data_IF_104876183193
#
_entry.id   IF_104876183193
#
_cell.length_a   1.000
_cell.length_b   1.000
_cell.length_c   1.000
_cell.angle_alpha   90.00
_cell.angle_beta   90.00
_cell.angle_gamma   90.00
#
_symmetry.space_group_name_H-M   'P 1'
#
loop_
_entity.id
_entity.type
_entity.pdbx_description
1 polymer ?
#
# COMPACT_ATOMS: atom_id res chain seq x y z
N UNK A 1 18.72 -7.67 -44.51
CA UNK A 1 19.37 -7.38 -42.87
C UNK A 1 19.61 -5.97 -42.92
N UNK A 2 18.75 -5.22 -42.28
CA UNK A 2 19.29 -3.68 -41.81
C UNK A 2 20.42 -3.45 -40.44
N UNK A 3 21.45 -3.85 -40.01
CA UNK A 3 21.84 -3.32 -38.78
C UNK A 3 21.48 -2.15 -38.53
N UNK A 4 21.06 -1.69 -37.54
CA UNK A 4 20.39 -0.27 -37.01
C UNK A 4 21.46 -0.14 -36.42
N UNK A 5 22.45 1.18 -36.55
CA UNK A 5 23.70 1.46 -36.33
C UNK A 5 22.44 2.33 -34.87
N UNK A 6 23.15 1.39 -33.82
CA UNK A 6 22.45 2.41 -32.45
C UNK A 6 23.42 2.99 -32.46
N UNK A 7 22.70 4.68 -32.82
CA UNK A 7 22.88 6.28 -32.70
C UNK A 7 22.92 6.83 -31.13
N UNK A 8 24.15 6.58 -30.38
CA UNK A 8 24.49 7.08 -29.28
C UNK A 8 24.30 8.57 -28.95
N UNK A 9 22.66 8.70 -28.41
CA UNK A 9 22.00 9.99 -28.12
C UNK A 9 22.55 10.32 -26.74
N UNK A 10 22.51 11.56 -26.07
CA UNK A 10 22.67 11.95 -25.16
C UNK A 10 21.62 11.42 -24.07
N UNK A 11 20.43 10.83 -24.73
CA UNK A 11 18.95 10.23 -23.82
C UNK A 11 19.69 8.76 -23.74
N UNK A 12 20.46 7.80 -24.55
CA UNK A 12 20.70 6.80 -24.47
C UNK A 12 21.58 6.80 -23.44
N UNK A 13 22.78 7.81 -23.58
CA UNK A 13 23.56 7.82 -22.21
C UNK A 13 23.18 7.44 -20.95
N UNK A 14 21.97 8.79 -20.66
CA UNK A 14 21.57 9.17 -19.38
C UNK A 14 20.67 7.60 -19.33
N UNK A 15 19.72 6.78 -20.43
CA UNK A 15 19.31 5.74 -20.00
C UNK A 15 19.87 4.66 -19.47
N UNK A 16 21.11 4.46 -20.48
CA UNK A 16 22.10 3.71 -19.94
C UNK A 16 22.47 3.63 -17.92
N UNK A 17 22.70 4.84 -18.15
CA UNK A 17 23.50 5.03 -16.57
C UNK A 17 22.56 4.61 -15.38
N UNK A 18 21.20 5.34 -16.32
CA UNK A 18 20.56 4.86 -14.80
C UNK A 18 19.87 3.40 -15.02
N UNK A 19 20.09 2.79 -15.77
CA UNK A 19 19.45 1.10 -15.79
C UNK A 19 21.23 0.82 -14.98
N UNK A 20 22.37 1.01 -15.41
CA UNK A 20 23.80 0.72 -14.08
C UNK A 20 23.20 1.19 -12.52
N UNK A 21 22.60 2.40 -12.53
CA UNK A 21 22.24 2.39 -11.39
C UNK A 21 21.12 1.63 -10.63
N UNK A 22 20.05 1.56 -11.58
CA UNK A 22 19.06 0.42 -10.72
C UNK A 22 19.43 -1.01 -10.37
N UNK A 23 20.42 -1.72 -11.65
CA UNK A 23 21.12 -2.65 -11.50
C UNK A 23 22.16 -3.03 -10.10
N UNK A 24 22.63 -1.80 -9.98
CA UNK A 24 23.35 -1.92 -8.69
C UNK A 24 22.69 -1.80 -7.52
N UNK A 25 22.01 -0.41 -7.02
CA UNK A 25 21.15 -0.74 -6.30
C UNK A 25 20.24 -1.37 -5.82
N UNK A 26 19.37 -1.84 -6.76
CA UNK A 26 18.03 -2.92 -6.80
C UNK A 26 18.37 -4.24 -7.01
N UNK A 27 19.14 -4.75 -7.97
CA UNK A 27 18.86 -6.07 -8.22
C UNK A 27 20.76 -6.67 -7.83
N UNK A 28 22.02 -6.21 -7.45
CA UNK A 28 22.62 -6.63 -6.62
C UNK A 28 22.30 -6.86 -5.37
N UNK A 29 21.88 -6.04 -4.09
CA UNK A 29 21.14 -6.58 -3.03
C UNK A 29 20.49 -7.77 -2.84
N UNK A 30 19.34 -7.41 -3.77
CA UNK A 30 18.30 -8.76 -3.87
C UNK A 30 19.56 -9.58 -4.24
N UNK A 31 19.98 -10.07 -4.97
CA UNK A 31 20.57 -10.50 -5.32
C UNK A 31 21.29 -11.68 -4.47
N UNK A 32 22.18 -10.65 -3.45
CA UNK A 32 22.97 -11.01 -2.34
C UNK A 32 22.41 -11.42 -1.28
N UNK A 33 20.91 -11.00 -1.25
CA UNK A 33 20.06 -11.41 -0.17
C UNK A 33 19.49 -12.81 -0.58
N UNK A 34 19.39 -13.20 -1.74
CA UNK A 34 18.93 -14.45 -2.49
C UNK A 34 20.23 -15.54 -2.37
N UNK A 35 21.20 -15.12 -2.45
CA UNK A 35 22.42 -15.77 -2.57
C UNK A 35 22.54 -15.98 -0.70
N UNK A 36 22.49 -15.54 0.08
CA UNK A 36 22.94 -15.53 1.80
C UNK A 36 21.57 -16.39 2.09
N UNK A 37 20.61 -15.96 1.64
CA UNK A 37 19.24 -17.23 2.15
C UNK A 37 19.88 -18.52 2.07
N UNK A 38 20.38 -19.01 1.01
CA UNK A 38 20.99 -20.26 0.50
C UNK A 38 22.27 -20.91 0.50
N UNK A 39 22.76 -19.94 1.40
CA UNK A 39 24.34 -20.24 1.13
C UNK A 39 25.05 -19.78 2.32
N UNK A 40 25.06 -20.90 3.35
CA UNK A 40 25.88 -20.90 4.60
C UNK A 40 26.94 -21.68 4.79
N UNK A 41 28.33 -20.81 5.05
CA UNK A 41 29.73 -21.23 4.97
C UNK A 41 30.23 -21.88 3.59
N UNK A 42 29.98 -21.34 2.30
CA UNK A 42 29.99 -21.92 0.99
C UNK A 42 29.73 -23.22 0.69
N UNK A 43 28.64 -24.04 1.24
CA UNK A 43 27.49 -25.00 1.15
C UNK A 43 26.23 -24.15 0.81
N UNK A 44 25.46 -25.30 -0.47
CA UNK A 44 23.87 -24.81 -0.28
C UNK A 44 23.25 -25.56 0.72
N UNK A 45 22.36 -24.69 1.32
CA UNK A 45 21.76 -25.36 2.44
C UNK A 45 20.24 -24.87 2.44
N UNK A 46 19.59 -25.93 2.60
CA UNK A 46 17.83 -25.36 3.02
C UNK A 46 17.65 -24.94 4.88
N UNK A 47 18.36 -25.00 5.58
CA UNK A 47 18.36 -25.23 6.88
C UNK A 47 17.44 -24.02 7.53
N UNK A 48 17.97 -22.58 7.15
CA UNK A 48 16.95 -21.73 7.16
C UNK A 48 15.84 -21.50 6.96
N UNK A 49 15.62 -21.97 5.80
CA UNK A 49 13.86 -22.28 5.52
C UNK A 49 13.18 -23.15 6.22
N UNK A 50 13.87 -24.51 6.61
CA UNK A 50 13.23 -25.90 7.68
C UNK A 50 13.79 -24.81 8.93
N UNK A 51 13.96 -24.09 9.34
CA UNK A 51 14.09 -23.35 10.65
C UNK A 51 12.51 -22.52 11.09
N UNK A 52 12.54 -21.86 9.87
CA UNK A 52 11.51 -21.19 9.69
C UNK A 52 9.86 -21.47 9.64
N UNK A 53 9.77 -22.71 9.01
CA UNK A 53 8.34 -23.52 9.06
C UNK A 53 8.66 -24.05 10.59
N UNK A 54 9.86 -24.88 10.90
CA UNK A 54 9.46 -25.81 12.30
C UNK A 54 9.25 -24.88 13.06
N UNK A 55 8.93 -23.94 13.35
CA UNK A 55 8.95 -23.14 14.73
C UNK A 55 7.75 -22.46 14.29
N UNK A 56 6.50 -22.33 15.31
CA UNK A 56 5.48 -21.43 15.49
C UNK A 56 5.29 -20.26 15.08
N UNK A 57 6.10 -19.21 15.82
CA UNK A 57 6.48 -18.19 16.48
C UNK A 57 6.72 -17.64 14.57
N UNK A 58 7.24 -18.36 14.02
CA UNK A 58 8.38 -17.66 12.69
C UNK A 58 7.18 -17.52 11.57
N UNK A 59 6.39 -18.59 11.20
CA UNK A 59 4.98 -18.84 10.39
C UNK A 59 3.77 -17.96 10.62
N UNK A 60 3.63 -18.02 11.89
CA UNK A 60 2.52 -16.74 12.88
C UNK A 60 2.47 -15.31 12.22
N UNK A 61 3.86 -15.00 12.56
CA UNK A 61 4.20 -14.00 12.24
C UNK A 61 3.80 -13.41 10.66
N UNK A 62 4.44 -14.13 9.80
CA UNK A 62 3.65 -13.51 8.23
C UNK A 62 1.46 -13.58 8.35
N UNK A 63 1.35 -15.16 9.23
CA UNK A 63 -0.52 -14.72 9.64
C UNK A 63 -0.55 -13.51 9.91
N UNK A 64 0.17 -12.78 11.45
CA UNK A 64 0.12 -11.80 11.69
C UNK A 64 0.03 -10.41 10.98
N UNK A 65 0.94 -10.37 9.89
CA UNK A 65 0.87 -9.29 8.96
C UNK A 65 -0.25 -9.29 8.07
N UNK A 66 0.11 -10.33 7.33
CA UNK A 66 -1.59 -10.45 6.28
C UNK A 66 -2.72 -10.54 7.08
N UNK A 67 -2.91 -10.71 8.24
CA UNK A 67 -4.18 -10.41 9.20
C UNK A 67 -4.09 -8.45 9.44
N UNK A 68 -3.21 -8.45 10.19
CA UNK A 68 -3.24 -6.74 9.55
C UNK A 68 -3.50 -6.03 9.06
N UNK A 69 -2.85 -6.22 7.71
CA UNK A 69 -2.83 -5.87 6.66
C UNK A 69 -4.02 -5.58 5.62
N UNK A 70 -4.55 -6.97 5.85
CA UNK A 70 -6.35 -7.32 5.55
C UNK A 70 -7.24 -6.24 6.23
N UNK A 71 -7.04 -6.41 7.65
CA UNK A 71 -8.30 -5.43 8.69
C UNK A 71 -7.79 -4.22 8.56
N UNK A 72 -6.71 -3.69 8.22
CA UNK A 72 -6.14 -1.82 7.66
C UNK A 72 -6.56 -1.59 6.69
N UNK A 73 -6.47 -2.79 5.32
CA UNK A 73 -7.16 -2.19 4.03
C UNK A 73 -8.54 -1.72 4.25
N UNK A 74 -9.43 -3.07 4.60
CA UNK A 74 -10.57 -2.72 4.83
C UNK A 74 -11.24 -1.66 5.72
N UNK A 75 -10.30 -1.51 7.10
CA UNK A 75 -10.69 -0.58 7.23
C UNK A 75 -11.20 0.84 6.62
N UNK A 76 -9.67 0.63 6.38
CA UNK A 76 -9.21 1.88 5.42
C UNK A 76 -10.32 2.57 4.31
N UNK A 77 -10.13 1.54 3.61
CA UNK A 77 -11.69 1.22 2.29
C UNK A 77 -12.76 2.22 3.05
N UNK A 78 -13.32 1.45 3.91
CA UNK A 78 -14.59 1.57 4.46
C UNK A 78 -14.67 3.17 4.85
N UNK A 79 -13.40 4.09 5.40
CA UNK A 79 -13.56 5.27 6.35
C UNK A 79 -12.90 5.96 4.94
N UNK A 80 -12.50 5.66 3.80
CA UNK A 80 -11.49 6.76 3.11
C UNK A 80 -12.87 6.87 1.63
N UNK A 81 -13.26 5.84 1.22
CA UNK A 81 -14.21 5.76 0.01
C UNK A 81 -15.64 6.72 0.77
N UNK A 82 -16.04 6.88 1.75
CA UNK A 82 -17.38 7.64 1.98
C UNK A 82 -16.51 8.70 2.17
N UNK A 83 -15.46 9.15 2.98
CA UNK A 83 -15.06 10.42 2.94
C UNK A 83 -14.43 10.97 1.54
N UNK A 84 -13.99 10.56 0.96
CA UNK A 84 -13.67 10.83 -0.56
C UNK A 84 -15.03 11.30 -1.32
N UNK A 85 -15.92 10.57 -1.29
CA UNK A 85 -17.20 11.14 -1.81
C UNK A 85 -18.05 12.02 -1.57
N UNK A 86 -18.09 11.81 -0.20
CA UNK A 86 -18.53 13.63 0.80
C UNK A 86 -17.57 14.64 0.16
N UNK A 87 -16.22 14.29 0.28
CA UNK A 87 -15.12 15.65 -0.32
C UNK A 87 -15.28 15.96 -1.45
N UNK A 88 -15.45 15.08 -2.44
CA UNK A 88 -15.58 15.23 -3.95
C UNK A 88 -17.00 15.78 -4.73
N UNK A 89 -18.00 15.23 -4.04
CA UNK A 89 -19.52 15.57 -4.15
C UNK A 89 -20.30 16.90 -3.65
N UNK A 90 -19.81 16.90 -2.27
CA UNK A 90 -20.52 17.92 -1.68
C UNK A 90 -19.07 19.10 -1.08
N UNK A 91 -20.23 20.47 -1.09
CA UNK A 91 -19.15 21.65 -0.91
C UNK A 91 -19.06 21.98 0.35
N UNK A 92 -18.00 21.40 0.90
CA UNK A 92 -17.29 21.59 2.05
C UNK A 92 -16.64 22.50 2.65
N UNK A 93 -16.71 23.54 3.56
CA UNK A 93 -15.82 24.50 4.35
C UNK A 93 -14.72 23.90 4.15
N UNK A 94 -13.88 24.87 4.21
CA UNK A 94 -12.60 24.23 4.82
C UNK A 94 -11.90 23.13 3.63
N UNK A 95 -12.59 22.54 2.64
CA UNK A 95 -11.76 21.55 1.60
C UNK A 95 -10.39 21.58 1.59
N UNK A 96 -9.69 22.81 0.92
CA UNK A 96 -8.36 22.68 0.96
C UNK A 96 -7.74 22.55 2.15
N UNK A 97 -7.86 23.14 3.12
CA UNK A 97 -7.16 22.47 4.65
C UNK A 97 -7.62 20.76 4.89
N UNK A 98 -8.44 20.26 4.39
CA UNK A 98 -8.81 18.63 4.81
C UNK A 98 -7.92 18.16 3.78
N UNK A 99 -7.46 18.42 2.68
CA UNK A 99 -6.70 17.65 1.66
C UNK A 99 -5.54 17.79 1.82
N UNK A 100 -4.17 19.07 2.29
CA UNK A 100 -3.80 19.05 2.93
C UNK A 100 -3.37 18.33 4.47
N UNK A 101 -4.65 18.20 5.00
CA UNK A 101 -4.22 17.36 6.56
C UNK A 101 -4.05 15.98 5.33
N UNK A 102 -4.65 15.49 4.97
CA UNK A 102 -4.89 14.39 4.55
C UNK A 102 -3.31 14.14 3.58
N UNK A 103 -2.97 15.16 2.93
CA UNK A 103 -1.22 15.02 2.01
C UNK A 103 -0.37 14.66 4.03
N UNK A 104 -0.41 15.56 4.47
CA UNK A 104 0.64 15.15 5.84
C UNK A 104 0.43 14.30 6.30
N UNK A 105 -0.63 13.53 6.21
CA UNK A 105 -0.85 12.62 7.45
C UNK A 105 -0.27 10.88 6.63
N UNK A 106 -0.04 11.51 5.18
CA UNK A 106 0.41 10.24 4.08
C UNK A 106 2.14 10.32 4.06
N UNK A 107 2.33 11.83 4.81
CA UNK A 107 3.33 11.98 4.86
C UNK A 107 4.68 11.36 6.50
N UNK A 108 3.75 11.23 7.13
CA UNK A 108 4.45 11.28 8.32
C UNK A 108 4.98 10.48 8.33
N UNK A 109 6.02 10.13 9.36
CA UNK A 109 7.55 9.09 9.63
C UNK A 109 6.76 7.76 10.21
N UNK A 110 7.07 7.06 10.09
CA UNK A 110 6.80 5.36 10.91
C UNK A 110 6.38 5.73 12.01
N UNK A 111 7.50 6.26 13.03
CA UNK A 111 7.29 6.08 14.36
C UNK A 111 6.65 7.33 14.71
N UNK A 112 6.29 8.73 14.29
CA UNK A 112 6.17 9.44 15.00
C UNK A 112 4.15 9.30 15.26
N UNK A 113 3.94 8.70 14.20
CA UNK A 113 2.48 8.56 14.05
C UNK A 113 2.24 7.12 15.58
N UNK A 114 2.38 6.14 15.57
CA UNK A 114 2.85 5.34 16.12
C UNK A 114 3.02 5.96 17.95
N UNK A 115 3.75 7.03 17.73
CA UNK A 115 3.83 7.42 19.83
C UNK A 115 3.14 8.51 20.11
N UNK A 116 2.55 9.15 18.97
CA UNK A 116 1.66 10.14 19.14
C UNK A 116 0.59 9.52 19.50
N UNK A 117 -0.16 8.43 19.03
CA UNK A 117 -0.79 7.60 19.44
C UNK A 117 -0.85 6.96 21.00
N UNK A 118 0.49 6.76 21.45
CA UNK A 118 1.43 6.05 22.48
C UNK A 118 0.71 7.13 23.76
N UNK A 119 1.21 8.41 23.55
CA UNK A 119 0.78 9.41 24.20
C UNK A 119 -0.54 9.88 24.83
N UNK A 120 -1.57 9.74 23.23
CA UNK A 120 -2.72 9.74 23.46
C UNK A 120 -3.55 9.06 24.29
N UNK A 121 -2.67 7.65 24.47
CA UNK A 121 -4.00 6.74 24.67
C UNK A 121 -3.34 5.20 24.81
N UNK A 122 -2.06 5.35 25.59
CA UNK A 122 -1.00 4.37 26.48
C UNK A 122 -1.78 4.82 27.53
N UNK A 123 -0.93 3.85 28.12
CA UNK A 123 -1.23 3.54 29.76
C UNK A 123 -1.31 4.35 30.82
N UNK A 124 -0.80 5.77 30.63
CA UNK A 124 -0.76 7.29 31.09
C UNK A 124 -1.42 8.09 30.47
N UNK A 125 -2.39 7.87 28.78
CA UNK A 125 -2.07 8.73 27.93
C UNK A 125 -3.57 9.58 28.20
N UNK A 126 -3.68 10.54 27.68
CA UNK A 126 -4.82 11.77 28.37
C UNK A 126 -6.23 10.91 27.47
N UNK A 127 -6.29 10.71 26.47
CA UNK A 127 -7.77 10.05 26.71
C UNK A 127 -8.17 8.99 27.14
N UNK A 128 -6.74 8.22 27.27
CA UNK A 128 -7.10 7.06 28.66
C UNK A 128 -7.44 7.29 30.10
N UNK A 129 -7.08 8.65 30.12
CA UNK A 129 -7.17 9.43 31.56
C UNK A 129 -8.66 9.79 31.83
N UNK A 130 -9.22 10.32 30.41
CA UNK A 130 -9.95 10.94 30.30
C UNK A 130 -11.74 9.75 30.55
N UNK A 131 -11.19 8.73 29.53
CA UNK A 131 -12.07 7.57 29.65
C UNK A 131 -11.45 6.36 30.79
N UNK A 132 -11.11 6.86 31.60
CA UNK A 132 -11.09 6.46 33.06
C UNK A 132 -12.10 7.06 34.11
N UNK A 133 -11.60 8.56 33.96
CA UNK A 133 -12.79 8.88 34.92
C UNK A 133 -14.48 9.20 34.44
N UNK A 134 -14.60 8.74 33.56
CA UNK A 134 -15.71 7.94 32.65
C UNK A 134 -16.34 6.45 33.14
N UNK A 135 -15.27 5.98 33.89
CA UNK A 135 -15.63 4.39 34.36
C UNK A 135 -15.24 3.50 33.35
N UNK A 136 -14.86 3.99 32.35
CA UNK A 136 -14.60 3.29 31.23
C UNK A 136 -13.17 2.99 31.30
N UNK A 137 -13.02 1.24 31.97
CA UNK A 137 -12.03 0.82 31.79
C UNK A 137 -11.29 -0.09 30.94
N UNK A 138 -10.30 -0.54 30.61
CA UNK A 138 -9.56 -1.35 29.79
C UNK A 138 -9.20 -1.19 27.89
N UNK A 139 -9.16 0.03 28.27
CA UNK A 139 -8.86 0.05 26.15
C UNK A 139 -7.61 0.55 27.24
N UNK A 140 -7.05 -0.10 25.49
CA UNK A 140 -5.56 -0.42 25.26
C UNK A 140 -5.44 -0.28 24.08
N UNK A 141 -4.47 0.80 23.83
CA UNK A 141 -3.71 0.59 22.35
C UNK A 141 -2.91 0.02 22.03
N UNK A 142 -2.43 -1.25 22.92
CA UNK A 142 -1.37 -2.19 22.77
C UNK A 142 -1.97 -3.88 22.15
N UNK A 143 -1.15 -4.11 21.52
CA UNK A 143 -1.57 -5.00 20.74
C UNK A 143 -1.87 -5.32 19.23
N UNK A 144 -3.19 -5.86 18.56
CA UNK A 144 -3.65 -6.09 17.52
C UNK A 144 -4.80 -4.81 17.45
N UNK A 145 -5.60 -4.70 18.11
CA UNK A 145 -6.71 -3.75 17.88
C UNK A 145 -5.78 -2.38 17.64
N UNK A 146 -5.05 -2.18 18.17
CA UNK A 146 -3.96 -0.80 18.60
C UNK A 146 -3.18 -0.58 17.08
N UNK A 147 -2.25 -1.88 16.72
CA UNK A 147 -2.19 -1.62 15.45
C UNK A 147 -2.77 -1.31 14.22
N UNK A 148 -4.18 -2.00 14.14
CA UNK A 148 -5.16 -2.05 13.13
C UNK A 148 -5.68 -0.16 13.17
N UNK A 149 -5.85 -0.09 14.77
CA UNK A 149 -6.60 1.66 14.53
C UNK A 149 -5.49 1.94 14.29
N UNK A 150 -4.21 2.71 14.42
CA UNK A 150 -3.26 3.70 14.18
C UNK A 150 -2.81 3.49 12.88
N UNK A 151 -2.61 1.99 11.77
CA UNK A 151 -2.27 2.24 11.12
C UNK A 151 -4.05 2.61 10.12
N UNK A 152 -4.88 2.47 10.57
CA UNK A 152 -6.16 2.71 9.49
C UNK A 152 -5.96 3.84 9.31
N UNK A 153 -5.64 5.07 10.93
CA UNK A 153 -5.60 6.27 10.32
C UNK A 153 -4.85 7.05 9.76
N UNK A 154 -3.86 6.22 9.66
CA UNK A 154 -2.43 6.58 8.99
C UNK A 154 -2.57 6.89 7.75
N UNK A 155 -3.31 5.77 7.14
CA UNK A 155 -3.65 5.10 5.59
C UNK A 155 -4.76 5.28 4.72
N UNK A 156 -5.88 5.56 5.58
CA UNK A 156 -7.24 6.36 4.92
C UNK A 156 -6.98 7.35 3.99
N UNK A 157 -6.25 8.00 4.50
CA UNK A 157 -6.46 9.48 4.01
C UNK A 157 -5.62 9.37 2.05
N UNK A 158 -4.57 7.85 2.58
CA UNK A 158 -3.97 8.05 0.87
C UNK A 158 -5.04 7.00 0.33
N UNK A 159 -6.31 6.29 0.78
CA UNK A 159 -7.25 6.20 0.08
C UNK A 159 -8.07 6.85 -0.75
N UNK A 160 -8.52 8.13 0.60
CA UNK A 160 -9.14 9.58 0.12
C UNK A 160 -8.29 10.16 -1.33
N UNK A 161 -7.44 10.41 -1.44
CA UNK A 161 -6.44 10.90 -2.32
C UNK A 161 -6.92 9.97 -3.27
N UNK A 162 -6.64 8.44 -3.62
CA UNK A 162 -7.21 7.96 -4.99
C UNK A 162 -8.34 7.91 -5.34
N UNK A 163 -9.18 8.33 -4.72
CA UNK A 163 -10.68 8.18 -4.92
C UNK A 163 -11.18 9.92 -5.56
N UNK A 164 -10.52 10.51 -4.56
CA UNK A 164 -10.35 11.93 -5.04
C UNK A 164 -10.65 12.44 -6.61
N UNK A 165 -9.10 11.48 -7.04
CA UNK A 165 -8.77 11.70 -8.64
C UNK A 165 -9.96 10.60 -9.56
N UNK A 166 -10.03 9.71 -9.03
CA UNK A 166 -11.15 8.69 -9.72
C UNK A 166 -12.76 9.46 -10.05
N UNK A 167 -13.13 10.23 -8.37
CA UNK A 167 -14.08 10.59 -8.62
C UNK A 167 -14.25 11.92 -9.48
N UNK A 168 -13.26 12.56 -9.56
CA UNK A 168 -13.41 14.16 -10.55
C UNK A 168 -13.21 13.29 -12.28
N UNK A 169 -12.68 11.84 -12.67
CA UNK A 169 -12.29 11.78 -13.90
C UNK A 169 -13.89 11.55 -14.57
N UNK A 170 -15.16 10.91 -13.32
CA UNK A 170 -16.10 10.75 -13.75
C UNK A 170 -16.65 11.72 -14.81
N UNK A 171 -17.53 11.38 -16.01
CA UNK A 171 -18.19 12.26 -16.69
C UNK A 171 -19.29 12.62 -16.10
N UNK A 172 -19.78 14.07 -15.79
CA UNK A 172 -21.13 14.16 -15.56
C UNK A 172 -22.29 13.76 -16.28
N UNK A 173 -22.16 13.59 -17.33
CA UNK A 173 -23.07 12.92 -18.55
C UNK A 173 -23.07 11.72 -18.59
N UNK A 174 -22.65 10.97 -17.50
CA UNK A 174 -22.95 9.80 -17.00
C UNK A 174 -23.85 9.45 -15.80
N UNK A 175 -23.28 10.56 -15.22
CA UNK A 175 -23.96 10.22 -13.91
C UNK A 175 -26.13 11.10 -14.13
N UNK A 176 -25.92 12.21 -15.01
CA UNK A 176 -26.99 12.96 -15.12
C UNK A 176 -27.99 11.72 -16.29
N UNK A 177 -27.50 11.03 -16.91
CA UNK A 177 -27.89 9.71 -17.66
C UNK A 177 -28.17 8.65 -17.05
N UNK A 178 -27.76 7.84 -15.62
CA UNK A 178 -28.15 7.38 -14.57
C UNK A 178 -29.29 8.29 -13.87
N UNK A 179 -29.14 9.18 -13.46
CA UNK A 179 -30.28 10.05 -12.72
C UNK A 179 -31.68 9.91 -13.64
N UNK A 180 -31.75 10.24 -14.60
CA UNK A 180 -32.67 9.92 -16.19
C UNK A 180 -33.34 8.85 -15.94
N UNK A 181 -31.99 7.61 -15.92
CA UNK A 181 -32.75 6.26 -15.63
C UNK A 181 -33.41 6.22 -14.41
N UNK A 182 -33.51 6.89 -13.53
CA UNK A 182 -34.24 6.43 -12.36
C UNK A 182 -33.29 6.08 -11.32
N UNK A 183 -32.22 6.07 -11.33
CA UNK A 183 -30.93 5.37 -10.36
C UNK A 183 -30.39 6.96 -9.29
N UNK A 184 -30.88 7.14 -8.39
CA UNK A 184 -30.90 8.06 -7.37
C UNK A 184 -30.36 8.09 -6.41
N UNK A 185 -29.73 8.61 -5.22
CA UNK A 185 -28.49 8.29 -4.06
C UNK A 185 -27.98 7.33 -3.85
N UNK A 186 -28.34 6.59 -3.27
CA UNK A 186 -27.63 5.38 -2.87
C UNK A 186 -27.21 4.32 -4.13
N UNK A 187 -28.23 3.77 -4.73
CA UNK A 187 -28.67 3.32 -5.86
C UNK A 187 -27.29 3.84 -7.44
N UNK A 188 -27.01 5.29 -7.56
CA UNK A 188 -26.27 5.70 -8.12
C UNK A 188 -24.72 5.48 -7.82
N UNK A 189 -24.49 5.29 -6.29
CA UNK A 189 -23.79 5.24 -5.81
C UNK A 189 -22.46 3.99 -6.16
N UNK A 190 -23.44 3.18 -5.50
CA UNK A 190 -23.44 1.47 -5.74
C UNK A 190 -23.71 0.92 -7.37
N UNK A 191 -24.37 1.23 -8.02
CA UNK A 191 -24.39 0.95 -9.58
C UNK A 191 -23.84 0.99 -10.33
N UNK A 192 -23.48 2.83 -10.09
CA UNK A 192 -22.56 3.74 -10.97
C UNK A 192 -21.18 3.72 -10.54
N UNK A 193 -21.06 5.02 -9.87
CA UNK A 193 -20.07 5.59 -9.69
C UNK A 193 -18.72 4.04 -8.44
N UNK A 194 -19.57 3.39 -7.63
CA UNK A 194 -18.69 2.11 -7.29
C UNK A 194 -17.83 1.32 -8.26
N UNK A 195 -18.91 0.81 -9.38
CA UNK A 195 -18.76 0.47 -10.51
C UNK A 195 -17.67 0.89 -11.65
N UNK A 196 -17.56 2.14 -11.81
CA UNK A 196 -16.96 2.82 -12.95
C UNK A 196 -15.73 3.15 -11.86
N UNK A 197 -15.45 3.15 -11.04
CA UNK A 197 -14.08 3.77 -9.75
C UNK A 197 -13.50 2.22 -9.09
N UNK A 198 -13.79 1.21 -9.57
CA UNK A 198 -13.39 -0.53 -8.90
C UNK A 198 -12.31 -0.82 -9.44
N UNK A 199 -11.59 -0.08 -10.70
CA UNK A 199 -9.98 -0.62 -10.83
C UNK A 199 -9.08 0.31 -10.07
N UNK A 200 -9.39 1.77 -9.74
CA UNK A 200 -8.85 2.29 -8.45
C UNK A 200 -9.12 2.53 -7.25
N UNK A 201 -10.58 1.87 -6.94
CA UNK A 201 -10.40 0.79 -5.43
C UNK A 201 -9.97 -0.28 -5.17
N UNK A 202 -9.06 -1.13 -6.08
CA UNK A 202 -8.23 -2.01 -6.32
C UNK A 202 -7.21 -1.74 -6.19
N UNK A 203 -6.35 -0.72 -6.94
CA UNK A 203 -5.09 -0.29 -6.93
C UNK A 203 -5.40 0.36 -5.41
N UNK A 204 -6.04 1.00 -4.78
CA UNK A 204 -5.75 1.94 -3.21
C UNK A 204 -5.82 0.45 -2.44
N UNK A 205 -6.14 -0.30 -2.20
CA UNK A 205 -6.53 -1.44 -1.83
C UNK A 205 -5.44 -2.25 -1.44
N UNK A 206 -4.59 -2.36 -2.81
CA UNK A 206 -3.32 -2.74 -2.98
C UNK A 206 -2.34 -2.32 -2.50
N UNK A 207 -2.24 -0.87 -2.40
CA UNK A 207 -1.34 -0.03 -1.98
C UNK A 207 -1.31 0.44 -0.24
N UNK A 208 -2.72 0.33 0.06
CA UNK A 208 -3.33 0.31 1.87
C UNK A 208 -2.48 -1.28 2.02
N UNK A 209 -2.34 -2.28 1.52
CA UNK A 209 -2.41 -3.94 1.61
C UNK A 209 -0.89 -3.57 2.15
N UNK A 210 -0.08 -3.35 0.96
CA UNK A 210 1.62 -3.63 0.94
C UNK A 210 1.72 -2.25 2.02
N UNK A 211 1.50 -1.37 1.95
CA UNK A 211 2.41 -0.10 3.08
C UNK A 211 1.90 -0.95 4.43
N UNK A 212 0.71 -1.81 4.77
CA UNK A 212 0.03 -1.62 5.98
C UNK A 212 1.39 -3.29 6.11
N UNK A 213 1.27 -4.34 5.36
CA UNK A 213 2.28 -5.37 5.60
C UNK A 213 3.79 -5.32 5.71
N UNK A 214 4.04 -4.10 4.98
CA UNK A 214 5.66 -3.63 5.46
C UNK A 214 6.22 -2.51 6.13
N UNK A 215 4.82 -2.14 6.84
CA UNK A 215 4.87 -1.40 8.08
C UNK A 215 5.61 -2.27 9.33
N UNK A 216 6.76 -1.62 9.90
CA UNK A 216 7.77 -1.68 11.00
C UNK A 216 7.59 -0.90 12.25
N UNK A 217 7.14 0.42 11.90
CA UNK A 217 7.58 1.32 13.10
C UNK A 217 6.14 0.93 14.02
N UNK A 218 4.86 0.88 13.39
CA UNK A 218 3.87 0.79 14.44
C UNK A 218 3.43 -0.63 15.49
N UNK A 219 3.90 -1.29 14.87
CA UNK A 219 3.80 -3.17 15.15
C UNK A 219 4.94 -3.17 16.14
N UNK A 220 6.66 -2.49 15.94
CA UNK A 220 7.07 -2.38 16.72
C UNK A 220 7.53 -1.75 18.58
N UNK A 221 6.21 -0.21 18.25
CA UNK A 221 5.97 -0.28 19.69
C UNK A 221 4.58 -0.21 19.89
N UNK A 222 4.00 -0.70 19.49
CA UNK A 222 2.30 -0.71 20.16
C UNK A 222 2.21 -2.12 20.43
N UNK A 223 2.87 -3.31 19.17
CA UNK A 223 2.66 -4.78 18.59
C UNK A 223 2.93 -5.53 20.62
N UNK A 224 3.80 -5.43 21.66
CA UNK A 224 3.51 -5.85 22.81
C UNK A 224 3.36 -7.14 22.84
N UNK A 225 4.26 -8.29 21.93
CA UNK A 225 4.21 -9.67 21.97
C UNK A 225 3.36 -9.62 20.60
N UNK A 226 2.80 -9.34 20.05
CA UNK A 226 1.63 -9.40 18.45
C UNK A 226 3.03 -8.89 17.96
N UNK A 227 3.94 -10.47 17.37
CA UNK A 227 4.95 -9.98 16.10
C UNK A 227 4.68 -9.81 15.31
N UNK A 228 4.96 -9.37 14.18
CA UNK A 228 4.81 -9.01 12.56
C UNK A 228 6.08 -9.67 12.02
N UNK A 229 6.00 -9.86 10.87
CA UNK A 229 7.01 -9.87 10.21
C UNK A 229 7.83 -9.35 9.74
N UNK A 230 7.82 -7.74 9.42
CA UNK A 230 9.59 -6.55 9.79
C UNK A 230 9.78 -6.76 11.19
N UNK A 231 8.63 -6.92 12.08
CA UNK A 231 9.42 -6.86 13.58
C UNK A 231 10.14 -8.24 13.50
N UNK A 232 10.06 -9.27 13.17
CA UNK A 232 10.62 -10.62 12.84
C UNK A 232 11.74 -10.41 12.40
N UNK A 233 12.42 -10.07 11.19
CA UNK A 233 13.37 -9.69 10.31
C UNK A 233 14.35 -9.05 11.06
N UNK A 234 13.45 -7.76 11.72
CA UNK A 234 14.81 -6.33 12.11
C UNK A 234 15.59 -7.41 13.72
N UNK A 235 14.46 -8.47 14.33
CA UNK A 235 15.00 -8.83 15.41
C UNK A 235 16.32 -9.83 15.21
N UNK A 236 15.95 -10.46 14.09
CA UNK A 236 17.33 -11.50 13.96
C UNK A 236 18.41 -10.85 13.21
N UNK A 237 17.83 -9.49 12.64
CA UNK A 237 19.12 -8.82 12.33
C UNK A 237 19.83 -7.61 13.30
N UNK A 238 19.13 -7.34 14.61
CA UNK A 238 19.61 -6.73 15.00
C UNK A 238 19.32 -7.10 16.83
N UNK A 239 19.14 -7.86 17.09
CA UNK A 239 18.36 -8.65 18.10
C UNK A 239 19.69 -9.23 19.01
N UNK A 240 19.40 -8.92 20.67
CA UNK A 240 20.35 -9.24 21.53
C UNK A 240 21.26 -10.56 21.35
N UNK A 241 20.11 -11.71 20.73
CA UNK A 241 20.37 -13.00 20.92
C UNK A 241 21.42 -13.33 19.91
N UNK A 242 22.06 -12.42 19.11
CA UNK A 242 23.02 -12.74 18.28
C UNK A 242 22.30 -12.59 17.12
N UNK A 243 22.93 -12.08 15.98
CA UNK A 243 23.13 -11.53 14.36
C UNK A 243 22.93 -12.47 13.35
N UNK A 244 21.55 -13.78 13.21
CA UNK A 244 22.05 -14.79 12.22
C UNK A 244 21.20 -14.44 10.71
N UNK A 245 22.23 -13.80 9.74
CA UNK A 245 22.31 -12.69 8.89
C UNK A 245 21.62 -14.27 7.77
N UNK A 246 21.80 -15.64 8.07
CA UNK A 246 21.23 -16.08 6.89
C UNK A 246 20.08 -16.42 7.16
N UNK A 247 19.33 -16.55 8.34
CA UNK A 247 18.39 -17.10 8.67
C UNK A 247 16.87 -15.26 8.34
N UNK A 248 17.76 -14.48 8.90
CA UNK A 248 17.15 -13.15 8.41
C UNK A 248 17.34 -12.92 6.69
N UNK A 249 18.36 -13.75 6.19
CA UNK A 249 18.01 -13.10 4.56
C UNK A 249 16.71 -14.14 4.10
N UNK A 250 17.00 -15.26 4.96
CA UNK A 250 15.95 -16.20 4.17
C UNK A 250 14.17 -15.98 4.82
N UNK A 251 14.29 -15.55 6.08
CA UNK A 251 12.53 -14.56 6.37
C UNK A 251 12.24 -13.55 5.38
N UNK A 252 13.57 -12.58 4.95
CA UNK A 252 13.21 -11.58 4.07
C UNK A 252 12.93 -11.98 2.53
N UNK A 253 13.59 -13.28 1.64
CA UNK A 253 12.81 -14.23 0.98
C UNK A 253 11.63 -14.49 1.21
N UNK A 254 11.23 -14.88 1.97
CA UNK A 254 9.84 -16.07 2.17
C UNK A 254 8.76 -14.38 1.85
N UNK A 255 9.46 -13.08 2.71
CA UNK A 255 8.73 -11.82 2.63
C UNK A 255 7.92 -11.09 1.30
N UNK A 256 9.33 -11.20 0.54
CA UNK A 256 9.01 -10.71 -1.38
C UNK A 256 8.37 -12.02 -1.82
N UNK A 257 8.47 -13.06 -1.60
CA UNK A 257 7.73 -14.01 -2.42
C UNK A 257 6.11 -14.00 -1.32
N UNK A 258 5.82 -13.56 -0.08
CA UNK A 258 4.29 -13.88 -0.05
C UNK A 258 3.76 -12.58 -1.07
N UNK A 259 4.69 -11.34 -0.69
CA UNK A 259 4.30 -9.84 -0.93
C UNK A 259 4.04 -10.13 -2.74
N UNK A 260 5.08 -10.79 -3.26
CA UNK A 260 4.88 -10.71 -5.37
C UNK A 260 3.26 -12.08 -5.22
N UNK A 261 3.15 -13.05 -4.13
CA UNK A 261 1.91 -14.07 -4.94
C UNK A 261 0.50 -13.24 -4.35
N UNK A 262 0.15 -12.24 -3.33
CA UNK A 262 -0.66 -11.42 -3.09
C UNK A 262 -0.38 -10.02 -4.27
N UNK A 263 0.47 -9.65 -4.64
CA UNK A 263 1.01 -8.66 -5.65
C UNK A 263 0.00 -9.30 -6.93
N UNK A 264 0.57 -10.62 -7.25
CA UNK A 264 -0.43 -11.72 -8.54
C UNK A 264 -1.62 -11.58 -8.53
N UNK A 265 -2.22 -12.27 -7.15
CA UNK A 265 -3.38 -12.17 -7.13
C UNK A 265 -4.20 -11.36 -7.25
N UNK A 266 -3.76 -10.10 -7.00
CA UNK A 266 -5.26 -8.66 -6.77
C UNK A 266 -4.77 -8.05 -8.66
N UNK A 267 -3.38 -8.07 -9.11
CA UNK A 267 -3.46 -7.87 -10.36
C UNK A 267 -4.37 -8.88 -11.02
N UNK A 268 -4.43 -9.91 -11.09
CA UNK A 268 -5.13 -10.75 -12.14
C UNK A 268 -6.82 -10.50 -11.27
N UNK A 269 -7.09 -10.46 -10.17
CA UNK A 269 -8.47 -9.49 -9.83
C UNK A 269 -8.63 -8.47 -10.12
N UNK A 270 -7.90 -7.04 -10.25
CA UNK A 270 -7.97 -6.26 -10.90
C UNK A 270 -8.09 -6.30 -12.40
N UNK A 271 -7.32 -6.86 -13.25
CA UNK A 271 -7.49 -7.17 -14.91
C UNK A 271 -9.47 -8.00 -15.56
N UNK A 272 -10.05 -8.46 -14.06
CA UNK A 272 -11.22 -9.29 -14.35
C UNK A 272 -11.94 -7.85 -14.43
N UNK A 273 -11.88 -7.15 -13.36
CA UNK A 273 -12.87 -5.83 -13.13
C UNK A 273 -12.48 -4.69 -13.91
N UNK A 274 -11.11 -4.84 -15.24
CA UNK A 274 -11.37 -3.78 -16.48
C UNK A 274 -12.53 -3.94 -16.94
N UNK A 275 -13.51 -3.49 -16.38
CA UNK A 275 -14.11 -2.42 -17.56
C UNK A 275 -13.87 -1.95 -18.27
N UNK A 276 -13.31 -2.12 -19.68
CA UNK A 276 -13.05 -0.83 -20.48
C UNK A 276 -13.88 0.18 -20.70
N UNK A 277 -13.65 1.14 -19.98
CA UNK A 277 -14.00 2.19 -20.35
C UNK A 277 -13.44 2.80 -21.31
N UNK A 278 -13.57 1.92 -22.49
CA UNK A 278 -13.11 2.62 -23.77
C UNK A 278 -13.67 4.12 -23.56
N UNK A 279 -12.56 5.20 -23.89
CA UNK A 279 -12.73 6.84 -23.40
C UNK A 279 -14.00 7.10 -24.33
N UNK A 280 -15.19 7.22 -23.78
CA UNK A 280 -15.84 7.66 -24.96
C UNK A 280 -15.42 9.25 -25.74
N UNK A 281 -14.22 9.66 -25.66
CA UNK A 281 -13.19 10.15 -26.55
C UNK A 281 -11.67 9.50 -26.83
N UNK A 282 -11.37 8.65 -28.22
CA UNK A 282 -10.48 8.52 -28.60
C UNK A 282 -9.38 9.69 -28.45
N UNK A 283 -8.83 9.64 -28.12
CA UNK A 283 -7.51 10.40 -27.91
C UNK A 283 -7.27 10.79 -30.05
N UNK A 284 -8.39 11.56 -30.38
CA UNK A 284 -7.57 11.94 -32.10
C UNK A 284 -6.42 12.51 -31.96
N UNK A 285 -5.45 11.22 -32.38
CA UNK A 285 -4.07 11.69 -32.56
C UNK A 285 -4.46 12.50 -34.10
N UNK A 286 -4.68 13.44 -34.20
CA UNK A 286 -4.56 14.26 -35.54
C UNK A 286 -3.24 13.80 -35.84
N UNK A 287 -2.99 12.94 -37.02
CA UNK A 287 -2.42 12.45 -37.92
C UNK A 287 -2.62 13.37 -39.17
N UNK A 288 -1.74 14.58 -38.62
CA UNK A 288 -2.02 16.09 -39.57
C UNK A 288 -1.11 14.87 -40.96
N UNK A 289 -1.73 14.15 -42.07
CA UNK A 289 -0.86 13.77 -43.02
C UNK A 289 -1.12 15.34 -43.63
N UNK A 290 0.70 15.33 -44.43
CA UNK A 290 0.13 16.87 -44.99
C UNK A 290 -0.53 16.54 -45.88
N UNK A 291 -1.02 17.87 -46.36
CA UNK A 291 -2.34 17.87 -47.22
C UNK A 291 -1.53 17.91 -48.66
N UNK A 292 -1.85 16.94 -49.85
CA UNK A 292 -1.12 16.93 -51.22
C UNK A 292 -1.69 18.57 -52.14
N UNK A 293 -1.74 19.27 -51.35
CA UNK A 293 -2.14 20.55 -51.76
C UNK A 293 -0.78 21.79 -51.79
N UNK A 294 -0.15 21.24 -50.94
CA UNK A 294 1.47 22.27 -51.14
C UNK A 294 2.61 21.59 -51.82
N UNK A 295 2.48 21.18 -53.00
CA UNK A 295 3.45 21.46 -53.84
C UNK A 295 2.53 22.22 -54.92
#
# INVERSE_FOLDING_TARGET
MSHSKVRWDFWNIISGGLMVLFLIFLVYPIGRLLKESVYTDGKFTMEAFRMFFSKSYYYESIFHSVKIAFCVMAASLLLGIPFAYFYSFFRLGGRKLLFVLCLLCTMSAPFIGAYAWILLMGNSGLITGILKSFGINGVSIYGFGGIVFVQTLKLFPLVVIYMNGAFRDIDNSLLEAAESMGCKGVDRFKRVIMALTMPTILAAALLVFMRSFADFGTPVLIGRGYSTFPVLIYNQYLGENGTNYHFAAAISVIAVLVTAVIFIIQKTASNRFKFTINALHPVCLLYTSPSPRDS
#
